data_IF_299737078285
#
_entry.id   IF_299737078285
#
_cell.length_a   1.000
_cell.length_b   1.000
_cell.length_c   1.000
_cell.angle_alpha   90.00
_cell.angle_beta   90.00
_cell.angle_gamma   90.00
#
_symmetry.space_group_name_H-M   'P 1'
#
loop_
_entity.id
_entity.type
_entity.pdbx_description
1 polymer ?
#
# COMPACT_ATOMS: atom_id res chain seq x y z
N UNK A 1 -14.05 0.11 -0.25
CA UNK A 1 -13.72 1.49 -1.19
C UNK A 1 -15.12 0.91 -1.91
N UNK A 2 -15.97 2.59 -2.16
CA UNK A 2 -16.63 2.46 -3.57
C UNK A 2 -16.27 2.31 -4.34
N UNK A 3 -17.66 2.17 -5.49
CA UNK A 3 -16.87 1.40 -7.07
C UNK A 3 -16.51 2.54 -7.91
N UNK A 4 -16.86 3.61 -7.22
CA UNK A 4 -16.23 4.79 -8.29
C UNK A 4 -14.66 5.52 -7.88
N UNK A 5 -14.85 5.23 -6.72
CA UNK A 5 -12.95 5.53 -6.02
C UNK A 5 -11.98 5.33 -6.37
N UNK A 6 -11.42 6.51 -6.62
CA UNK A 6 -9.96 6.82 -7.64
C UNK A 6 -8.97 5.97 -6.30
N UNK A 7 -7.45 5.55 -6.96
CA UNK A 7 -6.70 5.43 -6.20
C UNK A 7 -6.01 6.87 -6.02
N UNK A 8 -5.37 7.78 -5.26
CA UNK A 8 -4.66 9.21 -5.78
C UNK A 8 -3.13 8.28 -5.76
N UNK A 9 -2.51 7.78 -4.77
CA UNK A 9 -0.93 7.02 -4.39
C UNK A 9 -1.35 5.39 -3.89
N UNK A 10 -0.14 4.83 -4.45
CA UNK A 10 -0.26 3.71 -3.89
C UNK A 10 1.12 3.46 -3.29
N UNK A 11 1.97 3.46 -2.32
CA UNK A 11 3.32 3.19 -2.26
C UNK A 11 3.45 1.46 -1.67
N UNK A 12 4.74 1.09 -2.04
CA UNK A 12 4.90 -0.71 -1.82
C UNK A 12 5.85 -1.06 -1.00
N UNK A 13 6.49 -2.15 -0.33
CA UNK A 13 7.18 -2.64 0.44
C UNK A 13 7.46 -0.99 1.60
N UNK A 14 5.66 -0.59 2.05
CA UNK A 14 6.48 0.04 3.12
C UNK A 14 6.65 -0.54 4.24
N UNK A 15 8.17 -0.20 5.02
CA UNK A 15 8.31 -1.13 6.06
C UNK A 15 8.27 -0.59 7.33
N UNK A 16 8.44 -1.87 8.33
CA UNK A 16 7.87 -1.22 9.81
C UNK A 16 9.27 -0.77 10.28
N UNK A 17 9.95 -0.11 11.51
CA UNK A 17 11.26 -0.35 12.29
C UNK A 17 10.80 0.39 13.81
N UNK A 18 11.11 -0.49 14.95
CA UNK A 18 10.43 -0.78 16.19
C UNK A 18 8.60 -0.57 16.48
N UNK A 19 8.58 -1.69 17.26
CA UNK A 19 7.59 -1.89 18.16
C UNK A 19 6.31 -1.27 17.98
N UNK A 20 5.98 0.16 17.00
CA UNK A 20 4.74 0.79 17.00
C UNK A 20 4.26 0.40 15.14
N UNK A 21 3.70 1.25 14.65
CA UNK A 21 3.24 0.93 12.97
C UNK A 21 4.06 1.46 12.32
N UNK A 22 5.16 1.16 12.38
CA UNK A 22 6.87 1.58 12.28
C UNK A 22 7.45 0.00 12.89
N UNK A 23 7.64 -1.01 12.61
CA UNK A 23 8.68 -2.34 12.95
C UNK A 23 9.54 -3.00 12.67
N UNK A 24 10.76 -2.98 12.65
CA UNK A 24 11.98 -3.67 11.81
C UNK A 24 11.60 -5.23 11.75
N UNK A 25 11.54 -5.99 10.46
CA UNK A 25 11.29 -7.05 9.98
C UNK A 25 10.10 -6.95 9.87
N UNK A 26 9.06 -6.21 9.42
CA UNK A 26 7.24 -6.84 9.06
C UNK A 26 7.58 -6.94 7.91
N UNK A 27 6.26 -7.97 7.63
CA UNK A 27 5.39 -8.37 6.61
C UNK A 27 5.42 -7.12 5.95
N UNK A 28 5.92 -7.30 4.69
CA UNK A 28 5.96 -5.80 3.82
C UNK A 28 4.24 -5.62 3.18
N UNK A 29 3.85 -4.53 2.76
CA UNK A 29 2.32 -4.23 2.57
C UNK A 29 2.84 -2.94 1.55
N UNK A 30 1.30 -2.46 1.26
CA UNK A 30 1.14 -1.31 0.66
C UNK A 30 0.03 -0.70 1.03
N UNK A 31 0.38 1.02 1.45
CA UNK A 31 -0.11 2.05 1.99
C UNK A 31 -1.08 2.74 0.75
N UNK A 32 -2.32 3.05 0.74
CA UNK A 32 -3.06 3.47 -0.58
C UNK A 32 -3.75 4.55 0.12
N UNK A 33 -3.22 5.73 -0.26
CA UNK A 33 -4.71 6.83 -0.17
C UNK A 33 -5.38 7.00 -1.59
N UNK A 34 -6.73 6.85 -1.71
CA UNK A 34 -7.58 6.78 -2.31
C UNK A 34 -8.42 8.15 -1.87
N UNK A 35 -9.40 8.35 -2.88
CA UNK A 35 -10.05 9.88 -2.59
C UNK A 35 -10.86 10.06 -1.62
N UNK A 36 -11.04 8.78 -0.62
CA UNK A 36 -12.00 8.91 0.47
C UNK A 36 -11.42 8.17 1.33
N UNK A 37 -10.17 7.92 1.60
CA UNK A 37 -9.35 6.33 2.49
C UNK A 37 -8.02 6.24 2.44
N UNK A 38 -7.35 6.14 3.68
CA UNK A 38 -5.89 5.97 3.34
C UNK A 38 -5.88 4.35 4.07
N UNK A 39 -5.53 3.47 3.39
CA UNK A 39 -5.49 2.11 3.56
C UNK A 39 -3.91 1.04 4.14
N UNK A 40 -4.00 0.70 5.06
CA UNK A 40 -2.64 -0.33 4.88
C UNK A 40 -3.19 -1.68 4.47
N UNK A 41 -2.55 -2.18 3.42
CA UNK A 41 -3.01 -3.87 2.75
C UNK A 41 -1.86 -4.45 2.84
N UNK A 42 -1.92 -5.36 3.60
CA UNK A 42 -1.04 -6.55 3.40
C UNK A 42 -1.36 -8.19 2.78
N UNK A 43 -0.49 -8.97 2.37
CA UNK A 43 -0.41 -10.27 1.95
C UNK A 43 -1.13 -9.96 0.91
N UNK A 44 -1.07 -9.29 -0.30
CA UNK A 44 -1.91 -9.04 -2.39
C UNK A 44 -1.52 -10.22 -2.52
N UNK A 45 -2.43 -10.98 -3.64
CA UNK A 45 -2.20 -12.25 -4.03
C UNK A 45 -1.58 -11.85 -5.72
N UNK A 46 -1.28 -10.29 -5.81
CA UNK A 46 -0.41 -9.94 -7.09
C UNK A 46 1.41 -10.83 -6.65
N UNK A 47 1.40 -11.29 -8.52
CA UNK A 47 2.61 -11.55 -8.78
C UNK A 47 4.19 -11.32 -8.40
N UNK A 48 4.97 -11.93 -7.01
CA UNK A 48 6.09 -11.93 -7.03
C UNK A 48 6.82 -11.55 -7.94
N UNK A 49 6.93 -10.84 -9.43
CA UNK A 49 7.58 -10.06 -10.66
C UNK A 49 7.67 -9.16 -10.60
N UNK A 50 6.16 -8.80 -10.65
CA UNK A 50 5.81 -7.42 -10.41
C UNK A 50 6.17 -6.48 -9.32
N UNK A 51 6.53 -6.97 -7.74
CA UNK A 51 6.57 -6.47 -6.79
C UNK A 51 7.88 -6.36 -7.15
N UNK A 52 8.71 -6.91 -7.47
CA UNK A 52 10.48 -6.58 -7.42
C UNK A 52 10.71 -5.21 -8.24
N UNK A 53 9.95 -5.40 -9.24
CA UNK A 53 10.07 -4.02 -10.41
C UNK A 53 9.90 -3.02 -9.88
N UNK A 54 8.53 -2.70 -9.31
CA UNK A 54 7.97 -1.59 -8.48
C UNK A 54 8.56 -1.19 -7.72
N UNK A 55 8.98 -2.05 -6.64
CA UNK A 55 9.60 -1.70 -5.02
C UNK A 55 11.17 -0.77 -5.90
N UNK A 56 11.63 -1.35 -6.76
CA UNK A 56 12.98 -0.90 -7.15
C UNK A 56 12.92 0.41 -8.09
N UNK A 57 11.81 0.23 -8.70
CA UNK A 57 11.46 1.77 -9.59
C UNK A 57 10.76 3.12 -8.77
N UNK A 58 10.20 2.34 -7.53
CA UNK A 58 9.85 3.32 -6.32
C UNK A 58 10.87 4.24 -5.17
N UNK A 59 11.60 3.18 -5.23
CA UNK A 59 12.80 3.24 -4.77
C UNK A 59 13.91 4.40 -5.46
N UNK A 60 14.46 3.97 -6.59
CA UNK A 60 15.33 4.86 -7.55
C UNK A 60 14.30 6.16 -7.61
N UNK A 61 12.63 6.33 -7.76
CA UNK A 61 12.06 7.57 -7.94
C UNK A 61 12.18 8.21 -6.42
N UNK A 62 11.73 7.76 -5.56
CA UNK A 62 11.99 8.69 -4.04
C UNK A 62 13.46 9.23 -4.00
N UNK A 63 14.70 8.49 -4.02
CA UNK A 63 15.93 8.61 -4.15
C UNK A 63 16.26 10.30 -4.68
N UNK A 64 15.63 10.19 -6.07
CA UNK A 64 15.70 11.25 -7.12
C UNK A 64 14.64 12.67 -7.07
N UNK A 65 13.42 12.40 -6.43
CA UNK A 65 12.58 13.02 -6.08
C UNK A 65 11.70 12.51 -4.89
N UNK A 66 11.69 13.90 -4.21
CA UNK A 66 10.72 13.67 -2.98
C UNK A 66 9.00 13.15 -2.96
N UNK A 67 9.00 13.22 -3.86
CA UNK A 67 7.56 13.36 -4.22
C UNK A 67 6.85 11.85 -4.02
N UNK A 68 6.24 11.80 -2.95
CA UNK A 68 5.32 10.55 -2.73
C UNK A 68 3.88 10.67 -3.31
N UNK A 69 3.68 11.23 -4.17
CA UNK A 69 2.31 10.81 -4.94
C UNK A 69 2.51 10.31 -5.83
N UNK A 70 2.82 8.64 -5.64
CA UNK A 70 2.91 7.84 -6.62
C UNK A 70 2.09 7.11 -7.24
N UNK A 71 1.72 6.34 -8.53
CA UNK A 71 1.25 5.54 -8.97
C UNK A 71 2.02 4.73 -9.56
N UNK A 72 1.45 3.25 -9.62
CA UNK A 72 2.62 2.27 -10.42
C UNK A 72 1.57 1.35 -11.28
N UNK A 73 1.62 1.17 -12.52
CA UNK A 73 1.04 -0.07 -13.77
C UNK A 73 1.00 -1.51 -13.22
N UNK A 74 0.00 -1.90 -13.28
CA UNK A 74 -0.10 -2.80 -13.54
C UNK A 74 -0.81 -3.55 -11.98
N UNK A 75 -1.42 -2.27 -11.45
CA UNK A 75 -2.22 -2.49 -9.71
C UNK A 75 -2.95 -1.31 -10.06
N UNK A 76 -4.37 -1.88 -9.82
CA UNK A 76 -5.63 -0.24 -9.95
C UNK A 76 -6.59 -0.89 -8.68
N UNK A 77 -7.19 0.33 -9.31
CA UNK A 77 -8.79 0.04 -8.20
C UNK A 77 -9.92 -1.46 -7.86
N UNK A 78 -9.30 -2.06 -9.26
CA UNK A 78 -9.68 -3.10 -8.98
C UNK A 78 -9.60 -4.64 -8.61
N UNK A 79 -8.09 -4.48 -8.71
CA UNK A 79 -6.53 -4.85 -7.78
C UNK A 79 -7.24 -4.89 -6.12
N UNK A 80 -7.11 -3.23 -5.55
CA UNK A 80 -7.94 -3.33 -4.58
C UNK A 80 -8.89 -3.97 -3.75
N UNK A 81 -9.42 -3.67 -4.77
CA UNK A 81 -10.94 -4.61 -4.54
C UNK A 81 -11.45 -5.92 -3.99
N UNK A 82 -10.22 -6.42 -4.86
CA UNK A 82 -10.30 -8.26 -4.76
C UNK A 82 -9.65 -8.30 -3.28
N UNK A 83 -8.09 -7.34 -3.42
CA UNK A 83 -7.39 -7.52 -2.03
C UNK A 83 -8.28 -7.52 -0.90
N UNK A 84 -9.10 -6.21 -0.74
CA UNK A 84 -9.90 -5.52 0.38
C UNK A 84 -10.98 -6.85 0.65
N UNK A 85 -11.52 -7.18 -0.45
CA UNK A 85 -12.65 -8.59 -0.15
C UNK A 85 -12.00 -9.62 0.92
N UNK A 86 -10.84 -9.91 0.59
CA UNK A 86 -9.98 -10.95 0.89
C UNK A 86 -9.48 -10.64 2.45
N UNK A 87 -10.76 -10.51 3.56
CA UNK A 87 -10.63 -9.76 4.65
C UNK A 87 -9.95 -10.94 6.01
N UNK A 88 -9.25 -12.22 5.52
CA UNK A 88 -8.30 -13.09 6.54
C UNK A 88 -7.18 -12.43 5.73
N UNK A 89 -6.99 -11.93 4.73
CA UNK A 89 -5.27 -11.43 4.78
C UNK A 89 -5.36 -10.18 4.49
N UNK A 90 -6.09 -9.29 4.70
CA UNK A 90 -6.04 -7.93 4.78
C UNK A 90 -6.39 -7.20 5.98
N UNK A 91 -5.96 -6.18 6.27
CA UNK A 91 -5.94 -5.33 7.21
C UNK A 91 -5.94 -3.86 7.42
N UNK A 92 -7.45 -3.45 7.33
CA UNK A 92 -7.79 -1.91 6.75
C UNK A 92 -7.36 -1.82 8.15
N UNK A 93 -6.23 -0.04 8.35
CA UNK A 93 -6.61 0.34 9.24
C UNK A 93 -7.00 1.84 9.16
N UNK A 94 -8.46 2.45 9.38
CA UNK A 94 -9.01 3.32 9.07
C UNK A 94 -8.15 4.68 9.49
N UNK A 95 -7.98 5.71 8.77
CA UNK A 95 -6.85 6.85 9.13
C UNK A 95 -7.47 7.19 10.28
N UNK A 96 -8.45 7.34 11.03
CA UNK A 96 -8.43 8.07 12.22
C UNK A 96 -8.23 6.86 13.29
N UNK A 97 -7.63 5.97 13.30
CA UNK A 97 -7.38 4.52 14.10
C UNK A 97 -5.30 4.54 13.88
N UNK A 98 -4.93 5.10 12.72
CA UNK A 98 -3.06 5.19 12.54
C UNK A 98 -2.37 5.43 13.71
N UNK A 99 -2.52 6.39 14.88
CA UNK A 99 -2.00 7.45 15.55
C UNK A 99 -2.41 6.10 16.60
N UNK A 100 -3.65 5.92 17.10
CA UNK A 100 -4.28 5.31 18.53
C UNK A 100 -3.70 3.47 18.34
N UNK A 101 -3.08 2.77 17.62
CA UNK A 101 -2.32 1.32 17.48
C UNK A 101 -0.81 1.73 18.18
#
# INVERSE_FOLDING_TARGET
>A
MDSDEKICVHLVSVWREGGSFLSIGGKEGMLFLTEKHLMFVRKTERMKKWWKAVVTRQVVTLIQNSNVMLTHDGYNEQDLMIDLENKKKTSEVSFNNILKM
#
